data_IF_859992443157
#
_entry.id   IF_859992443157
#
_cell.length_a   1.000
_cell.length_b   1.000
_cell.length_c   1.000
_cell.angle_alpha   90.00
_cell.angle_beta   90.00
_cell.angle_gamma   90.00
#
_symmetry.space_group_name_H-M   'P 1'
#
loop_
_entity.id
_entity.type
_entity.pdbx_description
1 polymer ?
#
# COMPACT_ATOMS: atom_id res chain seq x y z
N UNK A 1 -38.19 -0.72 -31.66
CA UNK A 1 -37.58 -0.16 -30.40
C UNK A 1 -37.16 -1.10 -29.11
N UNK A 2 -37.71 -1.88 -28.69
CA UNK A 2 -38.09 -2.81 -27.34
C UNK A 2 -36.12 -3.35 -27.87
N UNK A 3 -36.43 -3.98 -28.76
CA UNK A 3 -35.05 -5.05 -29.31
C UNK A 3 -34.02 -4.37 -28.55
N UNK A 4 -33.97 -3.68 -29.59
CA UNK A 4 -32.42 -2.30 -29.34
C UNK A 4 -31.84 -2.13 -27.91
N UNK A 5 -32.90 -1.58 -26.99
CA UNK A 5 -32.84 -1.23 -25.78
C UNK A 5 -32.53 -2.02 -24.99
N UNK A 6 -33.36 -3.52 -25.29
CA UNK A 6 -32.58 -4.55 -24.87
C UNK A 6 -31.42 -5.28 -24.55
N UNK A 7 -31.01 -5.10 -26.13
CA UNK A 7 -29.22 -5.71 -26.04
C UNK A 7 -28.13 -4.47 -25.58
N UNK A 8 -29.00 -3.06 -25.72
CA UNK A 8 -27.88 -2.52 -24.72
C UNK A 8 -28.13 -2.37 -23.57
N UNK A 9 -29.04 -2.72 -22.86
CA UNK A 9 -28.83 -2.98 -21.50
C UNK A 9 -27.86 -4.31 -21.15
N UNK A 10 -28.20 -5.63 -22.17
CA UNK A 10 -27.34 -6.99 -21.96
C UNK A 10 -25.51 -6.23 -21.91
N UNK A 11 -25.60 -5.71 -23.43
CA UNK A 11 -23.92 -5.02 -23.48
C UNK A 11 -23.24 -4.54 -22.76
N UNK A 12 -24.16 -3.25 -21.79
CA UNK A 12 -23.78 -2.70 -20.65
C UNK A 12 -23.89 -3.23 -19.21
N UNK A 13 -24.48 -4.27 -19.38
CA UNK A 13 -24.19 -5.27 -17.65
C UNK A 13 -22.91 -6.26 -18.61
N UNK A 14 -23.07 -6.62 -19.35
CA UNK A 14 -21.78 -7.38 -19.91
C UNK A 14 -20.80 -6.60 -19.00
N UNK A 15 -20.49 -5.49 -19.71
CA UNK A 15 -19.15 -4.66 -19.59
C UNK A 15 -19.03 -3.97 -18.46
N UNK A 16 -20.15 -3.76 -17.23
CA UNK A 16 -19.63 -3.69 -15.89
C UNK A 16 -19.49 -5.04 -15.23
N UNK A 17 -20.17 -6.32 -15.61
CA UNK A 17 -19.16 -7.51 -15.28
C UNK A 17 -17.82 -7.67 -15.30
N UNK A 18 -17.47 -7.60 -16.75
CA UNK A 18 -16.07 -7.74 -17.23
C UNK A 18 -15.22 -6.28 -16.14
N UNK A 19 -15.46 -5.25 -16.15
CA UNK A 19 -15.20 -4.25 -15.35
C UNK A 19 -15.11 -4.74 -13.67
N UNK A 20 -16.30 -5.00 -13.21
CA UNK A 20 -16.21 -5.50 -11.46
C UNK A 20 -15.08 -6.89 -11.74
N UNK A 21 -14.64 -7.71 -13.01
CA UNK A 21 -14.19 -8.80 -12.48
C UNK A 21 -12.58 -8.53 -12.72
N UNK A 22 -12.02 -7.64 -13.65
CA UNK A 22 -10.60 -7.51 -13.61
C UNK A 22 -10.46 -6.25 -13.18
N UNK A 23 -10.59 -5.46 -13.15
CA UNK A 23 -10.48 -3.55 -12.68
C UNK A 23 -10.76 -3.49 -11.37
N UNK A 24 -11.54 -3.99 -10.88
CA UNK A 24 -11.81 -4.25 -9.41
C UNK A 24 -10.53 -4.38 -8.32
N UNK A 25 -10.39 -5.38 -8.69
CA UNK A 25 -8.89 -6.32 -8.06
C UNK A 25 -7.82 -5.50 -7.69
N UNK A 26 -7.53 -5.22 -9.19
CA UNK A 26 -6.33 -4.14 -9.55
C UNK A 26 -6.31 -2.83 -9.39
N UNK A 27 -7.33 -2.48 -9.00
CA UNK A 27 -7.50 -0.88 -8.16
C UNK A 27 -7.46 -1.02 -6.77
N UNK A 28 -8.23 -1.97 -5.56
CA UNK A 28 -7.84 -2.46 -4.76
C UNK A 28 -6.50 -2.38 -4.14
N UNK A 29 -5.52 -3.16 -4.63
CA UNK A 29 -4.18 -3.58 -4.99
C UNK A 29 -3.66 -2.50 -5.13
N UNK A 30 -4.15 -1.31 -6.36
CA UNK A 30 -3.04 -0.20 -6.30
C UNK A 30 -2.98 0.61 -4.90
N UNK A 31 -4.71 0.68 -4.46
CA UNK A 31 -5.20 1.62 -3.22
C UNK A 31 -4.49 0.95 -2.25
N UNK A 32 -3.97 -0.23 -1.52
CA UNK A 32 -3.45 -0.38 -0.66
C UNK A 32 -1.98 -0.23 -0.84
N UNK A 33 -1.19 -0.34 -2.09
CA UNK A 33 0.27 0.31 -2.22
C UNK A 33 0.25 1.26 -2.22
N UNK A 34 -0.29 2.08 -2.36
CA UNK A 34 -0.60 3.60 -2.04
C UNK A 34 -0.26 3.98 -1.12
N UNK A 35 -1.67 3.33 -0.09
CA UNK A 35 -1.94 3.57 1.56
C UNK A 35 -0.59 3.00 1.95
N UNK A 36 0.12 1.73 2.00
CA UNK A 36 1.72 1.87 2.58
C UNK A 36 2.45 2.88 2.38
N UNK A 37 2.71 3.44 1.25
CA UNK A 37 3.50 4.10 0.58
C UNK A 37 3.18 5.76 1.14
N UNK A 38 2.17 5.69 1.54
CA UNK A 38 1.30 7.55 2.40
C UNK A 38 2.52 7.02 3.78
N UNK A 39 1.98 5.91 4.98
CA UNK A 39 2.40 5.67 5.90
C UNK A 39 4.08 5.21 6.14
N UNK A 40 4.62 5.28 5.00
CA UNK A 40 6.32 5.17 4.58
C UNK A 40 6.89 6.24 4.55
N UNK A 41 5.99 7.05 4.14
CA UNK A 41 6.42 8.45 3.46
C UNK A 41 5.97 9.81 4.80
N UNK A 42 4.89 9.65 5.42
CA UNK A 42 4.65 9.71 7.16
C UNK A 42 5.86 9.50 7.66
N UNK A 43 6.19 8.07 7.85
CA UNK A 43 7.07 7.92 8.55
C UNK A 43 8.41 8.71 8.90
N UNK A 44 8.87 8.52 7.25
CA UNK A 44 10.70 9.50 7.25
C UNK A 44 10.17 10.73 7.71
N UNK A 45 9.42 11.17 7.37
CA UNK A 45 9.29 12.72 7.41
C UNK A 45 9.27 13.17 9.09
N UNK A 46 8.64 12.85 9.45
CA UNK A 46 8.24 12.36 11.36
C UNK A 46 9.44 12.23 12.01
N UNK A 47 10.15 11.28 11.04
CA UNK A 47 11.66 11.02 11.31
C UNK A 47 12.58 11.65 11.29
N UNK A 48 12.78 12.60 9.87
CA UNK A 48 14.01 13.75 9.87
C UNK A 48 13.16 14.78 10.34
N UNK A 49 12.08 15.79 10.46
CA UNK A 49 11.39 16.23 11.71
C UNK A 49 12.42 16.67 12.80
N UNK A 50 12.28 14.98 13.65
CA UNK A 50 12.82 14.97 14.77
C UNK A 50 14.42 14.91 14.98
N UNK A 51 15.15 14.57 13.67
CA UNK A 51 16.97 14.23 13.20
C UNK A 51 17.11 15.62 13.64
N UNK A 52 16.33 16.50 12.71
CA UNK A 52 16.56 18.02 12.46
C UNK A 52 16.66 18.79 13.44
N UNK A 53 15.88 18.65 14.91
CA UNK A 53 15.40 19.05 15.95
C UNK A 53 16.54 19.27 16.87
N UNK A 54 16.79 17.65 16.80
CA UNK A 54 18.00 16.79 17.80
C UNK A 54 19.53 17.13 17.48
N UNK A 55 19.70 17.58 15.93
CA UNK A 55 20.79 17.48 15.64
C UNK A 55 21.24 19.38 15.99
N UNK A 56 19.95 20.41 15.95
CA UNK A 56 19.83 21.88 16.06
C UNK A 56 20.19 22.04 17.79
N UNK A 57 19.71 20.89 18.80
CA UNK A 57 19.82 20.94 19.62
C UNK A 57 21.43 20.61 20.33
N UNK A 58 21.71 19.91 19.56
CA UNK A 58 23.35 19.33 19.61
C UNK A 58 24.21 20.64 19.23
N UNK A 59 23.74 21.41 18.34
CA UNK A 59 24.90 22.22 17.67
C UNK A 59 24.38 23.48 18.70
N UNK A 60 24.20 23.61 19.83
CA UNK A 60 23.33 24.63 20.99
C UNK A 60 24.68 24.25 22.23
N UNK A 61 24.79 23.19 22.50
CA UNK A 61 24.84 22.38 23.80
C UNK A 61 26.73 22.27 23.53
N UNK A 62 26.98 23.25 25.02
CA UNK A 62 28.26 23.88 24.95
C UNK A 62 29.18 22.33 25.94
N UNK A 63 28.14 21.87 27.07
CA UNK A 63 28.98 20.57 27.39
C UNK A 63 29.05 18.92 26.47
N UNK A 64 30.13 18.86 26.32
CA UNK A 64 30.46 17.65 26.13
C UNK A 64 29.85 16.61 26.18
N UNK A 65 29.41 16.55 27.45
CA UNK A 65 28.87 14.99 27.95
C UNK A 65 27.66 15.19 27.51
N UNK A 66 26.81 16.00 27.82
CA UNK A 66 25.26 16.29 27.21
C UNK A 66 25.42 16.18 25.99
N UNK A 67 26.36 16.52 25.14
CA UNK A 67 26.43 16.57 23.57
C UNK A 67 26.81 14.88 23.22
N UNK A 68 27.87 14.39 23.77
CA UNK A 68 27.53 12.58 23.43
C UNK A 68 26.50 11.75 23.81
N UNK A 69 25.89 12.24 24.86
CA UNK A 69 24.37 11.75 25.46
C UNK A 69 23.41 11.98 24.34
N UNK A 70 23.41 13.48 23.45
CA UNK A 70 22.41 13.58 22.48
C UNK A 70 22.43 12.28 21.42
N UNK A 71 24.18 12.74 20.79
CA UNK A 71 24.83 11.65 19.86
C UNK A 71 24.55 10.67 19.94
N UNK A 72 24.29 9.73 21.23
CA UNK A 72 24.01 8.57 21.12
C UNK A 72 22.77 7.80 21.14
N UNK A 73 21.85 8.79 21.83
CA UNK A 73 20.15 8.78 21.77
C UNK A 73 19.77 8.84 20.56
N UNK A 74 20.10 9.35 19.41
CA UNK A 74 20.56 9.74 17.85
C UNK A 74 20.52 8.16 17.26
N UNK A 75 21.11 7.54 17.73
CA UNK A 75 21.36 6.48 16.48
C UNK A 75 20.94 5.35 17.34
N UNK A 76 21.01 5.37 19.05
CA UNK A 76 19.86 4.37 19.48
C UNK A 76 18.51 4.27 18.99
N UNK A 77 18.00 5.45 18.97
CA UNK A 77 16.70 5.92 18.41
C UNK A 77 16.30 5.44 16.96
N UNK A 78 17.55 6.07 16.26
CA UNK A 78 17.31 5.50 14.68
C UNK A 78 17.31 4.27 14.19
N UNK A 79 18.39 3.58 15.04
CA UNK A 79 17.75 1.91 14.81
C UNK A 79 16.48 1.24 15.10
N UNK A 80 16.13 1.76 16.36
CA UNK A 80 15.34 1.24 16.79
C UNK A 80 13.98 1.52 16.30
N UNK A 81 13.47 2.48 15.70
CA UNK A 81 12.06 3.49 14.89
C UNK A 81 12.41 2.61 13.63
N UNK A 82 13.80 2.71 12.54
CA UNK A 82 13.66 1.89 11.47
C UNK A 82 13.45 0.55 11.63
N UNK A 83 14.13 -0.06 12.71
CA UNK A 83 13.64 -1.67 12.87
C UNK A 83 11.94 -2.27 13.26
N UNK A 84 11.85 -1.20 13.77
CA UNK A 84 10.20 -0.99 13.96
C UNK A 84 9.57 -0.57 12.66
N UNK A 85 9.85 0.08 11.68
CA UNK A 85 9.39 0.16 10.49
C UNK A 85 9.50 -0.59 9.39
N UNK A 86 10.67 -0.74 9.58
CA UNK A 86 10.97 -2.63 8.83
C UNK A 86 9.83 -3.30 8.85
N UNK A 87 9.73 -3.98 9.87
CA UNK A 87 8.80 -5.00 10.76
C UNK A 87 7.77 -4.73 10.15
N UNK A 88 7.11 -3.85 10.27
CA UNK A 88 5.63 -3.04 9.61
C UNK A 88 5.50 -3.69 7.90
N UNK A 89 6.81 -2.85 7.24
CA UNK A 89 6.78 -2.63 6.13
C UNK A 89 6.36 -4.45 5.50
N UNK A 90 7.35 -5.30 6.35
CA UNK A 90 7.36 -6.71 5.93
C UNK A 90 5.62 -6.97 6.65
N UNK A 91 5.11 -7.15 7.10
CA UNK A 91 4.01 -7.39 7.88
C UNK A 91 3.28 -7.18 6.60
N UNK A 92 2.82 -5.75 5.95
CA UNK A 92 1.89 -5.55 5.21
C UNK A 92 2.57 -6.08 3.56
N UNK A 93 3.65 -5.94 3.30
CA UNK A 93 4.25 -7.33 2.17
C UNK A 93 3.42 -8.18 2.23
N UNK A 94 3.43 -8.94 3.40
CA UNK A 94 2.35 -10.25 3.24
C UNK A 94 1.13 -9.88 2.93
N UNK A 95 0.69 -8.87 3.47
CA UNK A 95 -0.98 -8.69 3.50
C UNK A 95 -1.30 -8.59 1.81
N UNK A 96 -0.11 -7.51 1.22
CA UNK A 96 -0.19 -7.08 -0.21
C UNK A 96 -0.29 -8.87 -1.09
N UNK A 97 0.76 -9.42 -0.64
CA UNK A 97 0.66 -10.60 -1.36
C UNK A 97 0.11 -11.45 -1.17
N UNK A 98 -0.90 -11.97 0.14
CA UNK A 98 -2.34 -12.73 0.37
C UNK A 98 -3.51 -11.84 -0.55
N UNK A 99 -3.40 -10.38 -0.56
CA UNK A 99 -4.65 -10.06 -1.74
C UNK A 99 -4.43 -9.65 -3.18
N UNK A 100 -3.19 -10.07 -3.44
CA UNK A 100 -2.52 -10.19 -4.80
C UNK A 100 -3.04 -11.73 -5.52
N UNK A 101 -2.41 -13.05 -4.59
CA UNK A 101 -3.21 -14.31 -4.55
C UNK A 101 -4.42 -14.50 -4.23
N UNK A 102 -5.45 -13.60 -3.76
CA UNK A 102 -6.93 -13.38 -3.74
C UNK A 102 -7.14 -12.96 -5.01
N UNK A 103 -6.86 -11.68 -5.55
CA UNK A 103 -7.22 -11.05 -6.99
C UNK A 103 -6.59 -12.21 -8.23
N UNK A 104 -5.93 -12.67 -8.00
CA UNK A 104 -5.37 -13.85 -8.94
C UNK A 104 -6.32 -15.19 -9.16
N UNK A 105 -6.93 -15.46 -7.87
CA UNK A 105 -7.84 -17.08 -7.84
C UNK A 105 -9.23 -16.09 -8.11
N UNK A 106 -9.53 -14.59 -7.95
CA UNK A 106 -10.93 -14.55 -8.27
C UNK A 106 -11.11 -13.96 -10.11
N UNK A 107 -10.00 -13.38 -10.29
CA UNK A 107 -9.39 -13.60 -11.74
C UNK A 107 -9.75 -14.82 -12.55
N UNK A 108 -8.77 -15.45 -12.25
CA UNK A 108 -8.76 -16.72 -12.39
C UNK A 108 -10.06 -17.54 -12.85
N UNK A 109 -10.82 -17.62 -11.92
CA UNK A 109 -12.27 -18.17 -11.27
C UNK A 109 -13.03 -17.33 -12.57
N UNK A 110 -13.67 -15.94 -12.65
CA UNK A 110 -13.89 -15.32 -13.72
C UNK A 110 -13.65 -15.69 -15.13
N UNK A 111 -11.76 -15.77 -15.52
CA UNK A 111 -12.01 -16.00 -17.10
C UNK A 111 -12.65 -17.82 -17.20
N UNK A 112 -12.60 -18.44 -16.24
CA UNK A 112 -12.87 -20.37 -16.79
C UNK A 112 -14.58 -19.90 -16.82
N UNK A 113 -15.25 -18.84 -15.76
CA UNK A 113 -16.65 -18.40 -15.94
C UNK A 113 -17.22 -17.91 -17.27
N UNK A 114 -16.42 -17.40 -18.00
CA UNK A 114 -16.57 -16.33 -19.26
C UNK A 114 -16.37 -17.70 -20.32
N UNK A 115 -15.24 -18.70 -20.28
CA UNK A 115 -14.91 -19.52 -21.23
C UNK A 115 -15.66 -20.78 -21.52
N UNK A 116 -16.75 -20.79 -19.79
CA UNK A 116 -17.66 -21.67 -20.19
C UNK A 116 -19.24 -21.23 -20.68
N UNK A 117 -19.68 -19.90 -20.70
CA UNK A 117 -20.43 -19.31 -21.33
C UNK A 117 -20.43 -19.31 -22.52
N UNK A 118 -19.29 -19.25 -23.02
CA UNK A 118 -18.63 -18.84 -24.32
C UNK A 118 -19.07 -19.50 -25.16
N UNK A 119 -19.25 -21.36 -25.02
CA UNK A 119 -19.16 -22.42 -25.36
C UNK A 119 -20.60 -22.78 -25.52
N UNK A 120 -21.60 -22.35 -24.60
CA UNK A 120 -23.21 -22.57 -24.69
C UNK A 120 -23.76 -21.73 -25.54
#
# INVERSE_FOLDING_TARGET
MAKTTMKQMEAKASVLDTWSMFFAPQARMAEAMLGQNIELLDFLKARFERDKAMLADLAKVDDPAMAMQIWQDFWGRMFTDYSVETTKLAAHAGEIAETALRSATEEGTAMLSMAGKAKD
#
